data_IF_545266595942
#
_entry.id   IF_545266595942
#
_cell.length_a   1.000
_cell.length_b   1.000
_cell.length_c   1.000
_cell.angle_alpha   90.00
_cell.angle_beta   90.00
_cell.angle_gamma   90.00
#
_symmetry.space_group_name_H-M   'P 1'
#
loop_
_entity.id
_entity.type
_entity.pdbx_description
1 polymer ?
#
# COMPACT_ATOMS: atom_id res chain seq x y z
N UNK A 1 -9.64 39.99 -29.60
CA UNK A 1 -10.19 39.09 -29.13
C UNK A 1 -9.06 37.62 -28.54
N UNK A 2 -8.26 38.26 -27.31
CA UNK A 2 -6.90 37.37 -26.81
C UNK A 2 -7.78 35.88 -26.63
N UNK A 3 -6.94 34.60 -27.60
CA UNK A 3 -7.29 33.53 -27.22
C UNK A 3 -6.46 32.90 -25.31
N UNK A 4 -7.27 32.63 -24.80
CA UNK A 4 -6.70 32.11 -23.38
C UNK A 4 -5.66 30.77 -23.86
N UNK A 5 -4.35 31.08 -23.47
CA UNK A 5 -3.69 29.96 -23.60
C UNK A 5 -3.78 28.91 -22.76
N UNK A 6 -4.63 27.52 -22.79
CA UNK A 6 -5.61 26.87 -22.41
C UNK A 6 -4.15 25.51 -22.49
N UNK A 7 -2.99 25.58 -21.80
CA UNK A 7 -1.82 24.76 -21.89
C UNK A 7 -1.69 23.65 -20.69
N UNK A 8 -1.76 24.69 -19.33
CA UNK A 8 -1.95 24.23 -17.63
C UNK A 8 -3.03 23.64 -17.31
N UNK A 9 -3.67 22.68 -17.74
CA UNK A 9 -4.61 21.60 -17.04
C UNK A 9 -4.88 20.84 -16.73
N UNK A 10 -3.95 20.90 -14.64
CA UNK A 10 -3.61 19.79 -13.72
C UNK A 10 -5.04 18.80 -13.45
N UNK A 11 -4.76 18.04 -12.66
CA UNK A 11 -6.55 17.31 -12.18
C UNK A 11 -6.65 17.73 -11.13
N UNK A 12 -8.02 18.22 -10.84
CA UNK A 12 -8.11 18.68 -9.42
C UNK A 12 -7.69 17.35 -8.35
N UNK A 13 -7.33 16.49 -8.62
CA UNK A 13 -6.72 15.24 -7.96
C UNK A 13 -5.64 15.45 -7.16
N UNK A 14 -4.56 15.49 -8.60
CA UNK A 14 -3.29 15.61 -8.17
C UNK A 14 -3.17 17.33 -8.04
N UNK A 15 -3.70 18.38 -8.10
CA UNK A 15 -3.78 19.38 -7.51
C UNK A 15 -3.52 19.21 -6.19
N UNK A 16 -4.97 19.13 -5.74
CA UNK A 16 -5.48 18.28 -4.13
C UNK A 16 -4.69 17.51 -3.48
N UNK A 17 -3.79 16.49 -4.05
CA UNK A 17 -2.85 15.93 -3.70
C UNK A 17 -1.66 15.95 -3.61
N UNK A 18 -0.67 17.01 -4.19
CA UNK A 18 0.23 17.59 -4.40
C UNK A 18 0.71 18.76 -3.73
N UNK A 19 -0.22 20.10 -4.01
CA UNK A 19 -0.05 21.08 -3.13
C UNK A 19 -0.78 21.21 -1.97
N UNK A 20 -2.13 20.81 -1.90
CA UNK A 20 -2.55 21.14 -0.49
C UNK A 20 -2.25 19.53 0.51
N UNK A 21 -2.68 18.12 0.05
CA UNK A 21 -2.10 16.99 1.08
C UNK A 21 -0.71 17.30 0.97
N UNK A 22 0.46 16.99 0.12
CA UNK A 22 1.45 17.13 0.44
C UNK A 22 2.32 18.60 0.61
N UNK A 23 2.16 19.35 -0.06
CA UNK A 23 2.46 20.50 -0.31
C UNK A 23 4.07 20.63 -0.65
N UNK A 24 4.48 19.67 -1.85
CA UNK A 24 5.30 19.33 -2.50
C UNK A 24 6.27 20.44 -2.60
N UNK A 25 7.77 20.39 -2.14
CA UNK A 25 8.37 21.47 -2.47
C UNK A 25 9.17 21.54 -3.82
N UNK A 26 10.19 22.49 -4.11
CA UNK A 26 10.66 22.81 -5.29
C UNK A 26 11.94 21.36 -5.55
N UNK A 27 12.07 20.79 -4.56
CA UNK A 27 13.39 19.85 -4.68
C UNK A 27 14.00 19.23 -2.89
N UNK A 28 14.04 18.20 -3.48
CA UNK A 28 14.70 17.07 -2.05
C UNK A 28 15.40 18.12 -0.93
N UNK A 29 16.62 19.38 -1.77
CA UNK A 29 17.13 19.94 -1.22
C UNK A 29 16.42 21.03 -0.52
N UNK A 30 15.26 21.37 -0.58
CA UNK A 30 14.18 22.52 -0.01
C UNK A 30 13.39 20.97 0.72
N UNK A 31 13.48 20.76 2.42
CA UNK A 31 12.47 19.98 2.69
C UNK A 31 11.45 21.07 3.39
N UNK A 32 11.21 21.79 3.66
CA UNK A 32 10.44 23.09 3.73
C UNK A 32 9.81 23.06 5.30
N UNK A 33 8.30 23.29 5.39
CA UNK A 33 8.23 22.94 6.85
C UNK A 33 7.21 21.98 6.78
N UNK A 34 6.62 21.45 8.02
CA UNK A 34 6.53 20.76 8.77
C UNK A 34 4.86 20.33 8.73
N UNK A 35 4.02 20.13 7.62
CA UNK A 35 2.67 20.11 7.46
C UNK A 35 2.22 19.62 8.79
N UNK A 36 1.65 20.58 9.88
CA UNK A 36 0.75 20.12 11.02
C UNK A 36 0.00 19.33 10.82
N UNK A 37 -0.86 19.14 9.96
CA UNK A 37 -1.96 18.11 9.86
C UNK A 37 -1.84 16.76 9.41
N UNK A 38 -0.51 17.05 8.82
CA UNK A 38 -0.05 15.44 8.34
C UNK A 38 1.05 14.84 9.53
N UNK A 39 1.53 15.70 10.40
CA UNK A 39 2.16 15.42 12.03
C UNK A 39 1.03 15.14 12.19
N UNK A 40 -0.30 16.07 13.06
CA UNK A 40 -1.20 15.10 13.27
C UNK A 40 -1.43 13.82 13.37
N UNK A 41 -2.20 13.80 12.12
CA UNK A 41 -2.30 11.88 11.35
C UNK A 41 -1.29 11.11 11.88
N UNK A 42 0.00 11.20 11.49
CA UNK A 42 1.49 10.42 12.09
C UNK A 42 1.25 10.67 13.39
N UNK A 43 1.01 11.27 14.56
CA UNK A 43 1.32 11.05 16.00
C UNK A 43 -0.42 9.93 15.96
N UNK A 44 -1.04 10.60 15.55
CA UNK A 44 -2.77 9.92 15.53
C UNK A 44 -2.45 7.55 15.23
N UNK A 45 -1.71 7.96 14.06
CA UNK A 45 -1.59 6.73 13.77
C UNK A 45 -0.37 5.94 14.37
N UNK A 46 0.87 6.60 15.40
CA UNK A 46 1.35 6.15 16.16
C UNK A 46 0.93 5.40 17.56
N UNK A 47 0.00 6.80 17.98
CA UNK A 47 -0.34 6.39 19.21
C UNK A 47 -1.60 4.73 19.21
N UNK A 48 -2.20 4.61 17.91
CA UNK A 48 -3.26 3.72 17.77
C UNK A 48 -2.17 2.07 17.80
N UNK A 49 -0.99 2.18 16.88
CA UNK A 49 -0.54 1.42 16.82
C UNK A 49 0.29 0.91 18.27
N UNK A 50 0.99 1.71 19.01
CA UNK A 50 1.19 1.33 20.42
C UNK A 50 0.06 0.84 21.00
N UNK A 51 -1.41 1.17 21.14
CA UNK A 51 -2.26 0.31 21.59
C UNK A 51 -2.58 -0.92 21.50
N UNK A 52 -2.26 -1.31 19.71
CA UNK A 52 -2.13 -2.30 19.14
C UNK A 52 -1.37 -3.33 19.76
N UNK A 53 -0.22 -2.93 20.35
CA UNK A 53 1.23 -4.06 20.45
C UNK A 53 0.94 -4.04 21.87
N UNK A 54 0.63 -2.83 22.97
CA UNK A 54 1.21 -2.52 23.88
C UNK A 54 1.03 -4.20 25.03
N UNK A 55 -0.31 -4.68 24.69
CA UNK A 55 0.06 -6.06 25.59
C UNK A 55 0.58 -7.15 24.46
N UNK A 56 1.44 -7.04 24.15
CA UNK A 56 1.76 -7.99 23.08
C UNK A 56 0.99 -8.91 22.08
N UNK A 57 1.57 -9.47 21.73
CA UNK A 57 0.69 -11.05 21.29
C UNK A 57 -0.56 -11.37 21.26
N UNK A 58 -0.66 -10.93 22.84
CA UNK A 58 -2.71 -11.15 22.99
C UNK A 58 -3.26 -10.26 22.78
N UNK A 59 -3.17 -9.20 22.74
CA UNK A 59 -3.57 -7.53 22.12
C UNK A 59 -3.59 -7.55 20.36
N UNK A 60 -2.10 -7.89 19.95
CA UNK A 60 -2.33 -7.87 18.72
C UNK A 60 -3.17 -8.77 17.80
N UNK A 61 -3.65 -9.94 18.62
CA UNK A 61 -3.87 -11.30 17.76
C UNK A 61 -5.77 -10.74 17.70
N UNK A 62 -5.86 -10.24 19.00
CA UNK A 62 -7.22 -9.64 18.72
C UNK A 62 -7.80 -8.53 17.46
N UNK A 63 -6.70 -7.69 17.85
CA UNK A 63 -6.82 -6.54 16.16
C UNK A 63 -6.67 -7.21 15.79
N UNK A 64 -6.38 -7.83 15.05
CA UNK A 64 -5.61 -8.99 13.50
C UNK A 64 -7.08 -9.38 13.21
N UNK A 65 -7.91 -9.92 14.15
CA UNK A 65 -9.49 -10.19 13.72
C UNK A 65 -9.92 -9.90 12.80
N UNK A 66 -9.56 -8.06 13.07
CA UNK A 66 -10.51 -6.68 12.28
C UNK A 66 -9.39 -6.64 10.74
N UNK A 67 -8.15 -6.32 11.47
CA UNK A 67 -7.34 -5.27 10.60
C UNK A 67 -6.85 -6.44 9.20
N UNK A 68 -7.04 -7.67 9.59
CA UNK A 68 -6.99 -8.72 8.64
C UNK A 68 -8.06 -9.00 7.90
N UNK A 69 -9.21 -9.22 8.06
CA UNK A 69 -10.54 -9.00 7.61
C UNK A 69 -10.96 -8.50 6.67
N UNK A 70 -10.64 -6.94 7.15
CA UNK A 70 -11.28 -5.85 7.16
C UNK A 70 -10.92 -5.60 5.38
N UNK A 71 -9.70 -5.58 4.79
CA UNK A 71 -9.29 -5.15 3.51
C UNK A 71 -9.75 -6.83 2.80
N UNK A 72 -10.08 -7.88 3.04
CA UNK A 72 -10.79 -9.07 2.11
C UNK A 72 -11.92 -8.75 2.03
N UNK A 73 -13.36 -8.05 2.53
CA UNK A 73 -14.44 -7.72 2.50
C UNK A 73 -14.40 -6.47 1.85
N UNK A 74 -13.54 -5.36 1.49
CA UNK A 74 -13.15 -4.08 1.04
C UNK A 74 -13.34 -4.35 -0.55
N UNK A 75 -12.06 -5.32 -0.40
CA UNK A 75 -11.51 -6.07 -1.94
C UNK A 75 -12.73 -6.56 -2.62
N UNK A 76 -13.66 -7.19 -2.05
CA UNK A 76 -14.72 -7.89 -2.70
C UNK A 76 -15.85 -7.29 -3.10
N UNK A 77 -16.05 -6.45 -2.23
CA UNK A 77 -16.85 -4.92 -2.64
C UNK A 77 -16.13 -4.17 -3.82
N UNK A 78 -14.79 -3.85 -3.58
CA UNK A 78 -14.50 -3.09 -4.65
C UNK A 78 -14.44 -4.05 -6.03
N UNK A 79 -13.98 -5.05 -6.09
CA UNK A 79 -14.03 -6.41 -7.28
C UNK A 79 -15.67 -6.07 -7.89
N UNK A 80 -16.52 -6.16 -7.37
CA UNK A 80 -17.68 -6.33 -7.49
C UNK A 80 -18.33 -5.40 -8.06
N UNK A 81 -17.66 -3.93 -7.42
CA UNK A 81 -18.49 -2.59 -8.01
C UNK A 81 -17.18 -2.35 -9.43
N UNK A 82 -15.81 -2.80 -9.70
CA UNK A 82 -14.98 -2.67 -10.13
C UNK A 82 -15.64 -3.43 -11.65
N UNK A 83 -15.89 -4.51 -11.52
CA UNK A 83 -16.39 -5.00 -12.40
C UNK A 83 -17.97 -4.95 -13.30
N UNK A 84 -18.39 -4.29 -12.64
CA UNK A 84 -19.81 -3.91 -12.88
C UNK A 84 -19.66 -2.30 -13.44
N UNK A 85 -18.76 -1.33 -13.58
CA UNK A 85 -18.40 -0.35 -14.15
C UNK A 85 -18.45 -0.43 -15.96
N UNK A 86 -18.84 0.54 -16.37
CA UNK A 86 -18.64 0.49 -18.13
C UNK A 86 -16.89 0.37 -18.58
N UNK A 87 -16.56 -1.08 -19.25
CA UNK A 87 -14.91 -0.33 -20.05
C UNK A 87 -14.30 -1.21 -18.96
N UNK A 88 -14.83 -1.83 -17.50
CA UNK A 88 -14.08 -3.15 -17.08
C UNK A 88 -13.24 -3.78 -17.72
N UNK A 89 -13.72 -4.74 -18.65
CA UNK A 89 -13.08 -5.36 -19.44
C UNK A 89 -11.87 -4.70 -19.89
N UNK A 90 -11.44 -3.79 -20.61
CA UNK A 90 -10.33 -3.25 -20.82
C UNK A 90 -9.59 -3.30 -20.44
N UNK A 91 -9.44 -2.58 -18.63
CA UNK A 91 -8.38 -2.67 -17.78
C UNK A 91 -8.23 -4.24 -17.22
N UNK A 92 -8.91 -5.18 -17.43
CA UNK A 92 -8.67 -6.69 -17.30
C UNK A 92 -8.15 -7.48 -18.41
N UNK A 93 -8.41 -7.09 -19.46
CA UNK A 93 -7.71 -7.34 -20.63
C UNK A 93 -5.94 -6.98 -20.41
N UNK A 94 -5.56 -5.38 -20.34
CA UNK A 94 -4.53 -4.54 -20.15
C UNK A 94 -3.59 -5.54 -19.26
N UNK A 95 -4.17 -5.63 -17.72
CA UNK A 95 -3.49 -6.68 -17.04
C UNK A 95 -3.05 -7.49 -16.75
N UNK A 96 -4.02 -8.69 -17.65
CA UNK A 96 -3.88 -10.32 -17.74
C UNK A 96 -3.29 -10.49 -19.17
N UNK A 97 -3.15 -9.42 -20.18
CA UNK A 97 -2.49 -9.65 -21.62
C UNK A 97 -0.96 -10.38 -21.23
N UNK A 98 -0.74 -11.57 -21.72
CA UNK A 98 0.63 -11.49 -21.81
C UNK A 98 1.56 -10.66 -22.30
N UNK A 99 3.31 -10.26 -22.44
CA UNK A 99 3.61 -10.08 -23.30
C UNK A 99 5.00 -10.64 -23.18
N UNK A 100 5.03 -12.16 -23.69
CA UNK A 100 6.12 -12.91 -23.72
C UNK A 100 7.56 -12.26 -23.98
N UNK A 101 7.72 -11.48 -24.90
CA UNK A 101 9.17 -10.83 -24.90
C UNK A 101 9.76 -10.27 -23.50
N UNK A 102 9.00 -9.67 -22.72
CA UNK A 102 9.29 -9.24 -21.46
C UNK A 102 9.72 -10.79 -20.27
N UNK A 103 9.82 -11.46 -20.73
CA UNK A 103 10.36 -12.51 -19.95
C UNK A 103 11.57 -12.72 -20.38
N UNK A 104 12.31 -12.29 -21.02
CA UNK A 104 14.00 -12.17 -21.73
C UNK A 104 14.58 -10.83 -20.76
N UNK A 105 13.88 -10.02 -20.38
CA UNK A 105 14.41 -9.09 -19.59
C UNK A 105 14.72 -9.40 -17.93
N UNK A 106 16.03 -9.02 -17.31
CA UNK A 106 16.45 -9.87 -16.48
C UNK A 106 15.66 -8.44 -15.29
N UNK A 107 15.39 -7.94 -15.28
CA UNK A 107 14.74 -6.76 -14.76
C UNK A 107 13.53 -7.10 -13.92
N UNK A 108 12.50 -7.54 -14.97
CA UNK A 108 11.85 -8.25 -14.76
C UNK A 108 11.73 -9.74 -13.61
N UNK A 109 12.31 -9.91 -13.81
CA UNK A 109 12.81 -11.38 -12.54
C UNK A 109 13.40 -10.44 -11.32
N UNK A 110 14.40 -9.69 -11.40
CA UNK A 110 15.04 -8.76 -10.23
C UNK A 110 14.25 -8.18 -9.68
N UNK A 111 12.56 -7.81 -9.88
CA UNK A 111 11.54 -7.29 -9.45
C UNK A 111 10.69 -8.37 -9.07
N UNK A 112 10.53 -9.35 -9.81
CA UNK A 112 9.55 -10.32 -9.35
C UNK A 112 10.24 -11.28 -8.16
N UNK A 113 11.39 -11.51 -8.18
CA UNK A 113 12.05 -11.84 -6.92
C UNK A 113 11.71 -10.63 -5.64
N UNK A 114 12.59 -9.33 -5.78
CA UNK A 114 12.41 -8.50 -4.46
C UNK A 114 10.64 -8.54 -4.30
N UNK A 115 9.86 -8.56 -5.05
CA UNK A 115 8.18 -8.67 -4.22
C UNK A 115 8.26 -9.73 -4.13
N UNK A 116 8.55 -10.91 -3.85
CA UNK A 116 8.11 -11.88 -3.09
C UNK A 116 8.90 -11.62 -2.00
N UNK A 117 10.49 -11.59 -1.69
CA UNK A 117 11.06 -11.04 -0.49
C UNK A 117 10.12 -10.06 0.46
N UNK A 118 9.57 -9.25 -0.37
CA UNK A 118 9.01 -7.94 0.68
C UNK A 118 7.56 -8.51 0.96
N UNK A 119 6.88 -9.29 -0.13
CA UNK A 119 5.76 -9.66 0.17
C UNK A 119 5.24 -10.47 1.21
N UNK A 120 6.37 -11.86 1.41
CA UNK A 120 6.45 -12.90 2.89
C UNK A 120 7.21 -12.39 3.46
N UNK A 121 7.85 -10.64 4.07
CA UNK A 121 8.85 -9.98 4.96
C UNK A 121 10.06 -11.23 5.38
N UNK A 122 10.49 -12.10 4.40
CA UNK A 122 11.39 -12.28 4.53
C UNK A 122 12.54 -11.75 5.06
N UNK A 123 13.88 -12.60 5.75
CA UNK A 123 14.92 -11.93 6.66
C UNK A 123 14.63 -10.75 7.42
N UNK A 124 13.25 -10.48 7.77
CA UNK A 124 13.11 -9.78 8.63
C UNK A 124 12.59 -9.41 10.23
N UNK A 125 12.58 -11.15 10.04
CA UNK A 125 12.89 -11.04 11.35
C UNK A 125 11.63 -11.38 12.20
N UNK A 126 10.46 -11.00 11.56
CA UNK A 126 9.05 -11.12 11.95
C UNK A 126 8.49 -12.44 12.44
N UNK A 127 8.71 -12.78 11.33
CA UNK A 127 8.25 -14.77 11.18
C UNK A 127 8.64 -15.62 12.20
N UNK A 128 9.80 -15.18 12.03
CA UNK A 128 11.02 -16.11 13.67
C UNK A 128 10.18 -15.16 14.57
N UNK A 129 10.12 -14.34 14.73
CA UNK A 129 9.24 -13.58 16.38
C UNK A 129 8.64 -14.31 16.92
N UNK A 130 7.54 -14.41 15.66
CA UNK A 130 6.04 -14.91 15.35
C UNK A 130 5.87 -16.35 15.71
N UNK A 131 6.53 -17.17 15.20
CA UNK A 131 6.65 -18.80 15.37
C UNK A 131 7.68 -18.97 16.78
N UNK A 132 8.03 -18.05 17.60
CA UNK A 132 8.84 -18.25 19.17
C UNK A 132 7.29 -18.39 20.13
N UNK A 133 6.16 -17.63 19.67
CA UNK A 133 5.55 -17.91 20.73
C UNK A 133 4.65 -18.72 20.35
N UNK A 134 4.68 -19.87 19.48
CA UNK A 134 3.69 -21.56 19.31
C UNK A 134 3.80 -22.26 19.61
N UNK A 135 3.33 -23.53 20.24
CA UNK A 135 3.68 -24.48 20.76
C UNK A 135 4.81 -25.37 20.35
N UNK A 136 5.72 -25.99 21.48
CA UNK A 136 6.70 -27.08 20.83
C UNK A 136 6.52 -28.06 19.66
N UNK A 137 4.83 -28.24 19.88
CA UNK A 137 4.53 -29.85 18.81
C UNK A 137 3.61 -28.97 18.18
N UNK A 138 4.01 -27.89 17.46
CA UNK A 138 3.18 -27.24 16.50
C UNK A 138 3.57 -27.66 14.95
N UNK A 139 2.68 -28.01 14.14
CA UNK A 139 2.81 -28.34 13.16
C UNK A 139 2.94 -26.67 11.84
N UNK A 140 4.79 -26.28 11.99
CA UNK A 140 4.84 -25.45 11.15
C UNK A 140 4.89 -25.65 9.67
N UNK A 141 4.23 -26.42 8.94
CA UNK A 141 4.57 -26.58 7.45
C UNK A 141 3.18 -26.82 6.95
N UNK A 142 1.97 -26.94 7.80
CA UNK A 142 0.95 -26.92 7.05
C UNK A 142 0.66 -25.12 7.52
#
# INVERSE_FOLDING_TARGET
MLAANITNFTSPVTEFWERNVLSISSGIDEIGEVKWDLALCLLGVWVICFFCIWKGVKSTGKVVYVTATFPFVMLIILLIRGVTLPGASEGIKFYLYPDLQRLKDPEVWIDAGTQIFFSYAICLGAMTSLGSYNKYKYNCYR
#
